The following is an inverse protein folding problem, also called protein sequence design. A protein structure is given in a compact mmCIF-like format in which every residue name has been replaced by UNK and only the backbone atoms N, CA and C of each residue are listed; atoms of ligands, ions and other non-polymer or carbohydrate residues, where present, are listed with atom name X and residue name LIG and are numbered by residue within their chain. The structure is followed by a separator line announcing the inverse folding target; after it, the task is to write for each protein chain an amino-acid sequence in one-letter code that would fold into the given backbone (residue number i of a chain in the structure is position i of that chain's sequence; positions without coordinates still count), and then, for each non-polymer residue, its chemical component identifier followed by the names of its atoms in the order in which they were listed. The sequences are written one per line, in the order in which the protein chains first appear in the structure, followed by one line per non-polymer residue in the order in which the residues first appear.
data_IF_704164929123
#
_entry.id   IF_704164929123
#
_cell.length_a   1.000
_cell.length_b   1.000
_cell.length_c   1.000
_cell.angle_alpha   90.00
_cell.angle_beta   90.00
_cell.angle_gamma   90.00
#
_symmetry.space_group_name_H-M   'P 1'
#
loop_
_entity.id
_entity.type
_entity.pdbx_description
1 polymer ?
#
# COMPACT_ATOMS: atom_id res chain seq x y z
N UNK A 1 -6.94 22.18 15.91
CA UNK A 1 -6.08 20.91 15.74
C UNK A 1 -5.33 20.86 13.44
N UNK A 2 -3.99 20.93 13.59
CA UNK A 2 -3.62 20.83 12.17
C UNK A 2 -3.79 19.29 11.51
N UNK A 3 -4.45 18.85 10.62
CA UNK A 3 -4.96 17.62 10.47
C UNK A 3 -3.62 17.70 9.36
N UNK A 4 -3.15 16.38 9.73
CA UNK A 4 -1.77 16.10 8.87
C UNK A 4 -2.62 15.65 7.40
N UNK A 5 -2.15 15.95 6.76
CA UNK A 5 -3.05 15.76 4.97
C UNK A 5 -2.42 14.36 5.17
N UNK A 6 -3.23 13.26 5.19
CA UNK A 6 -3.47 12.10 4.89
C UNK A 6 -3.12 11.45 3.48
N UNK A 7 -1.64 11.06 3.13
CA UNK A 7 -1.54 11.22 2.25
C UNK A 7 -1.57 9.91 1.22
N UNK A 8 -3.12 9.96 0.52
CA UNK A 8 -3.75 9.16 -0.04
C UNK A 8 -2.59 8.56 -1.03
N UNK A 9 -2.61 6.87 -1.58
CA UNK A 9 -1.75 6.49 -2.61
C UNK A 9 -2.38 6.85 -3.67
N UNK A 10 -1.06 7.28 -4.78
CA UNK A 10 -1.53 7.47 -6.14
C UNK A 10 -1.84 6.53 -6.61
N UNK A 11 -2.72 6.64 -8.14
CA UNK A 11 -3.34 5.07 -8.57
C UNK A 11 -1.95 4.29 -9.16
N UNK A 12 -0.59 5.10 -9.42
CA UNK A 12 0.35 4.29 -9.88
C UNK A 12 1.21 3.35 -8.80
N UNK A 13 1.52 4.05 -7.33
CA UNK A 13 1.84 3.32 -6.02
C UNK A 13 0.91 2.58 -5.93
N UNK A 14 -0.65 2.29 -5.88
CA UNK A 14 -1.26 0.85 -5.85
C UNK A 14 -1.08 -0.31 -6.82
N UNK A 15 -0.27 -0.07 -7.94
CA UNK A 15 -0.31 -0.87 -9.39
C UNK A 15 1.36 -1.57 -8.89
N UNK A 16 2.31 -0.74 -8.88
CA UNK A 16 3.65 -0.80 -8.43
C UNK A 16 3.07 -2.00 -7.41
N UNK A 17 2.34 -2.04 -5.97
CA UNK A 17 2.54 -2.58 -4.69
C UNK A 17 1.86 -3.88 -5.31
N UNK A 18 0.59 -3.79 -6.24
CA UNK A 18 -0.17 -5.18 -6.49
C UNK A 18 0.99 -6.19 -7.67
N UNK A 19 1.62 -5.21 -8.22
CA UNK A 19 3.17 -6.02 -9.25
C UNK A 19 3.63 -6.68 -8.32
N UNK A 20 4.40 -5.97 -6.96
CA UNK A 20 4.69 -6.62 -6.43
C UNK A 20 4.56 -7.83 -5.89
N UNK A 21 3.11 -7.48 -4.87
CA UNK A 21 2.33 -8.51 -4.54
C UNK A 21 2.23 -9.96 -5.46
N UNK A 22 1.99 -9.59 -6.31
CA UNK A 22 1.88 -10.56 -7.56
C UNK A 22 3.60 -11.67 -7.48
N UNK A 23 4.43 -10.90 -7.44
CA UNK A 23 5.55 -11.75 -7.43
C UNK A 23 6.07 -12.27 -6.54
N UNK A 24 5.27 -12.18 -5.49
CA UNK A 24 5.26 -12.62 -4.17
C UNK A 24 6.29 -11.81 -3.08
N UNK A 25 6.26 -11.04 -2.99
CA UNK A 25 6.96 -10.13 -2.11
C UNK A 25 5.88 -10.05 -0.96
N UNK A 26 6.29 -10.09 0.28
CA UNK A 26 5.59 -10.03 1.62
C UNK A 26 5.60 -8.55 1.63
N UNK A 27 4.50 -8.36 2.34
CA UNK A 27 3.70 -7.32 2.89
C UNK A 27 4.84 -5.98 2.87
N UNK A 28 5.61 -6.62 4.19
CA UNK A 28 6.60 -5.86 4.65
C UNK A 28 7.53 -5.52 4.19
N UNK A 29 8.20 -6.20 2.75
CA UNK A 29 8.93 -5.87 2.04
C UNK A 29 8.48 -4.65 1.43
N UNK A 30 7.25 -4.80 0.61
CA UNK A 30 6.44 -3.76 -0.08
C UNK A 30 6.75 -2.59 0.41
N UNK A 31 6.07 -2.54 1.91
CA UNK A 31 5.92 -1.57 2.18
C UNK A 31 7.37 -0.48 3.11
N UNK A 32 8.05 -1.35 3.02
CA UNK A 32 9.69 -0.62 3.31
C UNK A 32 9.94 -0.05 2.80
N UNK A 33 9.77 -0.18 0.62
CA UNK A 33 10.31 0.65 -0.20
C UNK A 33 9.47 2.19 -0.67
N UNK A 34 8.25 2.33 0.63
CA UNK A 34 7.31 3.18 0.46
C UNK A 34 8.11 4.38 1.82
N UNK A 35 9.06 3.78 2.44
CA UNK A 35 9.06 4.76 3.51
C UNK A 35 7.71 4.58 5.04
N UNK A 36 7.21 3.85 4.69
CA UNK A 36 5.67 4.26 5.44
C UNK A 36 5.92 3.42 6.85
N UNK A 37 5.67 3.99 7.94
CA UNK A 37 5.93 3.13 9.28
C UNK A 37 4.51 2.37 9.29
N UNK A 38 4.46 1.04 9.83
CA UNK A 38 3.77 -0.28 9.72
C UNK A 38 1.94 0.36 10.14
N UNK A 39 1.88 1.25 10.44
CA UNK A 39 0.46 1.25 11.09
C UNK A 39 -0.46 1.93 10.10
N UNK A 40 0.52 2.60 8.63
CA UNK A 40 -0.68 2.20 7.87
C UNK A 40 -0.24 1.45 6.89
N UNK A 41 -0.17 0.45 6.95
CA UNK A 41 -0.24 -1.24 6.22
C UNK A 41 -1.68 -1.49 6.17
N UNK A 42 -2.18 -1.42 7.56
CA UNK A 42 -3.53 -2.43 7.49
C UNK A 42 -4.40 -1.91 6.81
N UNK A 43 -4.67 -0.62 6.59
CA UNK A 43 -5.73 -0.11 5.76
C UNK A 43 -5.23 -0.24 3.89
N UNK A 44 -4.09 -0.35 3.73
CA UNK A 44 -3.37 -1.06 2.52
C UNK A 44 -3.54 -2.27 1.86
N UNK A 45 -3.45 -3.48 2.97
CA UNK A 45 -3.79 -4.90 2.41
C UNK A 45 -5.43 -4.92 2.20
N UNK A 46 -6.36 -4.31 3.00
CA UNK A 46 -7.76 -4.01 2.34
C UNK A 46 -7.82 -3.81 1.32
N UNK A 47 -7.15 -2.81 1.03
CA UNK A 47 -7.50 -2.18 -0.83
C UNK A 47 -6.91 -2.65 -1.68
N UNK A 48 -5.40 -3.44 -1.49
CA UNK A 48 -4.98 -4.07 -2.43
C UNK A 48 -5.34 -5.37 -2.77
N UNK A 49 -6.27 -6.13 -1.94
CA UNK A 49 -7.00 -7.09 -1.62
C UNK A 49 -8.32 -7.03 -2.65
N UNK A 50 -8.84 -5.61 -2.33
CA UNK A 50 -10.47 -5.50 -3.14
C UNK A 50 -9.96 -5.04 -3.88
N UNK A 51 -8.84 -4.78 -4.62
CA UNK A 51 -8.63 -4.07 -6.37
C UNK A 51 -8.11 -5.37 -7.32
N UNK A 52 -7.61 -6.56 -6.29
CA UNK A 52 -7.13 -7.76 -7.19
C UNK A 52 -8.87 -8.48 -7.62
N UNK A 53 -9.67 -7.93 -6.77
CA UNK A 53 -11.04 -9.00 -7.19
C UNK A 53 -11.82 -8.62 -8.44
N UNK A 54 -11.15 -7.84 -9.31
CA UNK A 54 -12.06 -6.80 -9.76
C UNK A 54 -11.11 -7.30 -11.66
#
# INVERSE_FOLDING_TARGET
MKQRTRRRYTEEEKSLMWDRWQKGETFGAIASLFNRYHSSIEGFVSYVVSFGLR
#
